data_IF_652647387312
#
_entry.id   IF_652647387312
#
_cell.length_a   1.000
_cell.length_b   1.000
_cell.length_c   1.000
_cell.angle_alpha   90.00
_cell.angle_beta   90.00
_cell.angle_gamma   90.00
#
_symmetry.space_group_name_H-M   'P 1'
#
loop_
_entity.id
_entity.type
_entity.pdbx_description
1 polymer ?
#
# COMPACT_ATOMS: atom_id res chain seq x y z
N UNK A 1 0.01 -28.93 -71.87
CA UNK A 1 0.85 -27.54 -71.60
C UNK A 1 -0.31 -26.33 -71.51
N UNK A 2 -0.32 -25.69 -70.39
CA UNK A 2 0.78 -25.09 -69.69
C UNK A 2 -0.05 -24.92 -67.94
N UNK A 3 0.84 -25.72 -67.20
CA UNK A 3 0.52 -25.31 -66.19
C UNK A 3 0.83 -24.01 -65.50
N UNK A 4 -0.24 -23.77 -64.29
CA UNK A 4 -0.26 -22.48 -63.20
C UNK A 4 0.24 -22.87 -61.91
N UNK A 5 1.20 -22.33 -61.17
CA UNK A 5 1.55 -22.34 -60.52
C UNK A 5 0.86 -21.64 -59.02
N UNK A 6 0.42 -22.55 -57.93
CA UNK A 6 0.35 -22.53 -56.59
C UNK A 6 1.00 -21.37 -55.71
N UNK A 7 0.77 -20.15 -55.85
CA UNK A 7 1.49 -19.34 -54.81
C UNK A 7 0.48 -19.46 -53.73
N UNK A 8 0.78 -20.53 -52.35
CA UNK A 8 0.46 -19.97 -51.13
C UNK A 8 0.60 -19.02 -50.49
N UNK A 9 0.10 -18.22 -50.52
CA UNK A 9 0.19 -16.69 -49.59
C UNK A 9 0.53 -16.64 -48.10
N UNK A 10 2.02 -16.65 -47.58
CA UNK A 10 2.08 -16.80 -45.93
C UNK A 10 1.34 -15.76 -45.39
N UNK A 11 0.27 -15.96 -43.88
CA UNK A 11 0.43 -15.08 -43.42
C UNK A 11 1.16 -14.33 -42.49
N UNK A 12 1.72 -13.13 -42.73
CA UNK A 12 2.33 -12.54 -41.83
C UNK A 12 1.35 -12.64 -40.63
N UNK A 13 2.15 -12.87 -39.67
CA UNK A 13 0.90 -13.45 -38.38
C UNK A 13 1.92 -11.71 -37.38
N UNK A 14 1.00 -11.07 -37.13
CA UNK A 14 0.53 -9.69 -36.70
C UNK A 14 1.60 -9.64 -35.48
N UNK A 15 2.46 -9.61 -35.01
CA UNK A 15 2.95 -8.30 -33.78
C UNK A 15 2.34 -7.33 -33.53
N UNK A 16 1.12 -7.33 -32.47
CA UNK A 16 0.51 -6.15 -31.92
C UNK A 16 1.38 -6.43 -30.49
N UNK A 17 2.33 -5.13 -31.00
CA UNK A 17 3.13 -4.88 -29.61
C UNK A 17 2.11 -4.34 -28.44
N UNK A 18 2.38 -5.45 -27.39
CA UNK A 18 1.42 -4.61 -26.45
C UNK A 18 2.36 -3.72 -25.59
N UNK A 19 1.93 -2.39 -25.84
CA UNK A 19 2.65 -1.23 -25.45
C UNK A 19 1.85 -1.49 -23.54
N UNK A 20 3.11 -1.83 -22.91
CA UNK A 20 2.56 -1.60 -21.41
C UNK A 20 2.57 -0.12 -21.26
N UNK A 21 1.39 0.17 -21.08
CA UNK A 21 0.84 1.51 -20.30
C UNK A 21 1.74 1.19 -18.65
N UNK A 22 2.71 2.52 -18.70
CA UNK A 22 3.42 2.39 -17.23
C UNK A 22 2.25 3.54 -16.40
N UNK A 23 1.49 3.14 -16.15
CA UNK A 23 0.59 4.01 -14.92
C UNK A 23 1.62 5.06 -14.41
N UNK A 24 1.90 6.19 -13.92
CA UNK A 24 2.41 6.97 -13.58
C UNK A 24 2.18 6.95 -12.14
N UNK A 25 3.02 5.87 -11.30
CA UNK A 25 1.67 6.14 -9.27
C UNK A 25 2.29 8.24 -9.18
N UNK A 26 1.97 8.40 -8.60
CA UNK A 26 2.60 9.66 -7.82
C UNK A 26 1.55 9.77 -6.27
N UNK A 27 2.93 9.62 -5.66
CA UNK A 27 3.19 9.76 -4.19
C UNK A 27 3.65 11.34 -3.68
N UNK A 28 3.17 11.46 -2.89
CA UNK A 28 3.03 13.17 -2.19
C UNK A 28 3.11 13.01 -0.79
N UNK A 29 4.80 13.28 -0.89
CA UNK A 29 4.93 13.71 1.07
C UNK A 29 3.94 14.86 1.28
N UNK A 30 3.50 14.59 2.48
CA UNK A 30 2.72 15.09 3.08
C UNK A 30 3.16 15.75 5.03
N UNK A 31 3.37 16.68 5.11
CA UNK A 31 4.06 17.47 6.24
C UNK A 31 3.54 17.14 7.18
N UNK A 32 2.29 16.77 7.36
CA UNK A 32 1.30 16.35 8.61
C UNK A 32 -0.09 15.70 7.71
N UNK A 33 -1.29 14.94 8.54
CA UNK A 33 -2.13 14.62 8.39
C UNK A 33 -3.62 15.17 8.34
N UNK A 34 -3.50 16.31 8.50
CA UNK A 34 -5.10 17.91 8.72
C UNK A 34 -6.04 17.39 7.70
N UNK A 35 -5.90 16.97 6.55
CA UNK A 35 -6.30 16.74 5.44
C UNK A 35 -6.97 15.40 5.09
N UNK A 36 -6.41 14.31 6.73
CA UNK A 36 -7.08 13.36 6.21
C UNK A 36 -7.96 12.95 8.03
N UNK A 37 -7.99 13.98 8.47
CA UNK A 37 -8.98 13.77 9.96
C UNK A 37 -10.24 12.54 10.45
N UNK A 38 -10.54 12.22 9.27
CA UNK A 38 -11.89 11.03 8.96
C UNK A 38 -11.22 9.49 8.99
N UNK A 39 -9.70 9.53 9.10
CA UNK A 39 -8.83 8.23 10.01
C UNK A 39 -8.05 8.28 11.06
N UNK A 40 -8.71 9.95 11.55
CA UNK A 40 -7.70 9.95 12.75
C UNK A 40 -8.14 9.32 13.97
N UNK A 41 -7.56 8.54 15.31
CA UNK A 41 -8.01 7.70 16.24
C UNK A 41 -7.30 6.64 16.30
N UNK A 42 -7.31 5.37 17.62
CA UNK A 42 -6.53 4.53 17.99
C UNK A 42 -6.67 2.97 16.72
N UNK A 43 -5.90 2.60 16.58
CA UNK A 43 -6.44 0.83 15.82
C UNK A 43 -5.28 0.11 16.57
N UNK A 44 -5.98 -0.95 16.90
CA UNK A 44 -6.09 -2.26 17.26
C UNK A 44 -6.49 -3.55 16.69
N UNK A 45 -5.22 -4.39 16.78
CA UNK A 45 -6.00 -6.00 15.97
C UNK A 45 -7.70 -6.61 16.26
N UNK A 46 -8.51 -6.76 15.23
CA UNK A 46 -9.44 -6.67 15.40
C UNK A 46 -10.61 -5.13 16.43
N UNK A 47 -9.67 -4.06 16.44
CA UNK A 47 -10.64 -3.54 17.02
C UNK A 47 -10.37 -3.10 18.99
N UNK A 48 -9.77 -4.19 19.30
CA UNK A 48 -9.57 -4.20 20.83
C UNK A 48 -8.43 -3.78 21.43
N UNK A 49 -8.79 -2.78 21.90
CA UNK A 49 -7.62 -1.71 22.38
C UNK A 49 -6.75 -2.44 23.68
N UNK A 50 -7.28 -3.42 24.12
CA UNK A 50 -6.22 -4.09 25.31
C UNK A 50 -5.49 -5.16 24.35
N UNK A 51 -5.48 -5.56 23.25
CA UNK A 51 -4.04 -6.21 22.36
C UNK A 51 -3.53 -4.67 21.82
N UNK A 52 -2.38 -5.47 21.41
CA UNK A 52 -0.83 -4.89 20.83
C UNK A 52 -0.93 -5.60 19.42
N UNK A 53 0.47 -4.92 18.60
CA UNK A 53 0.60 -3.55 18.61
C UNK A 53 -0.47 -2.70 18.36
N UNK A 54 -0.57 -1.34 18.79
CA UNK A 54 -1.97 -0.17 18.78
C UNK A 54 -0.94 0.63 17.96
N UNK A 55 -1.77 1.41 16.51
CA UNK A 55 -1.38 2.10 15.51
C UNK A 55 -2.85 3.68 16.23
N UNK A 56 -2.11 4.50 16.50
CA UNK A 56 -2.49 6.25 16.74
C UNK A 56 -2.28 6.64 15.77
N UNK A 57 -2.86 7.59 15.01
CA UNK A 57 -3.59 8.22 14.20
C UNK A 57 -3.72 9.88 14.35
N UNK A 58 -3.36 10.56 14.38
CA UNK A 58 -3.35 12.33 14.43
C UNK A 58 -3.00 13.13 13.78
N UNK A 59 -2.96 14.31 13.82
CA UNK A 59 -2.66 15.57 12.76
C UNK A 59 -1.10 15.37 12.72
N UNK A 60 -0.25 14.79 13.30
CA UNK A 60 0.90 14.45 13.27
C UNK A 60 1.30 13.63 12.54
N UNK A 61 1.03 12.16 12.39
CA UNK A 61 1.50 11.42 11.64
C UNK A 61 0.83 10.08 12.41
N UNK A 62 1.63 9.09 12.39
CA UNK A 62 1.51 7.56 13.15
C UNK A 62 2.41 7.41 14.25
N UNK A 63 1.57 7.11 15.23
CA UNK A 63 2.07 6.78 16.22
C UNK A 63 2.27 5.02 16.25
N UNK A 64 3.40 3.81 16.47
CA UNK A 64 3.58 2.98 16.55
C UNK A 64 3.74 2.64 17.99
N UNK A 65 2.67 1.47 18.23
CA UNK A 65 3.29 1.26 19.97
C UNK A 65 3.32 -0.64 19.74
N UNK A 66 4.28 -1.15 19.98
CA UNK A 66 5.00 -1.95 19.49
C UNK A 66 5.83 -2.27 21.30
N UNK A 67 5.05 -3.58 22.03
CA UNK A 67 5.85 -3.83 23.09
C UNK A 67 6.27 -2.93 24.58
N UNK A 68 4.97 -1.86 24.64
CA UNK A 68 5.51 -1.16 25.34
C UNK A 68 6.62 -0.07 24.93
N UNK A 69 6.95 -0.10 23.50
CA UNK A 69 7.89 1.06 23.30
C UNK A 69 7.29 1.98 22.04
N UNK A 70 7.09 2.86 21.92
CA UNK A 70 6.60 4.08 20.78
C UNK A 70 7.43 4.50 20.40
N UNK A 71 7.23 4.43 18.34
CA UNK A 71 8.05 5.01 17.34
C UNK A 71 7.10 6.13 16.48
N UNK A 72 6.99 7.47 16.62
CA UNK A 72 6.51 8.25 15.96
C UNK A 72 6.74 8.17 14.59
N UNK A 73 6.18 8.04 13.37
CA UNK A 73 6.25 7.68 12.01
C UNK A 73 5.73 9.15 11.44
N UNK A 74 6.78 10.32 10.83
CA UNK A 74 6.72 11.67 10.37
C UNK A 74 7.02 11.64 9.16
N UNK A 75 6.45 12.46 8.60
CA UNK A 75 6.34 13.10 6.98
C UNK A 75 6.05 11.47 6.12
N UNK A 76 4.58 11.07 6.35
CA UNK A 76 4.15 10.07 5.27
C UNK A 76 3.84 10.77 4.12
N UNK A 77 4.39 9.33 3.42
CA UNK A 77 3.56 9.77 2.16
C UNK A 77 2.71 9.02 1.60
N UNK A 78 1.92 9.98 0.82
CA UNK A 78 0.38 9.95 0.49
C UNK A 78 0.09 9.08 -0.66
N UNK A 79 0.35 7.49 -0.79
CA UNK A 79 0.67 7.40 -2.47
C UNK A 79 -1.17 7.68 -3.38
N UNK A 80 -1.56 8.53 -3.68
CA UNK A 80 -2.42 9.24 -3.91
C UNK A 80 -3.57 7.98 -5.14
N UNK A 81 -2.51 7.49 -6.05
CA UNK A 81 -2.75 7.09 -7.15
C UNK A 81 -2.43 4.97 -7.51
N UNK A 82 -2.62 4.88 -6.20
CA UNK A 82 -2.46 3.56 -5.12
C UNK A 82 -3.59 2.49 -5.95
N UNK A 83 -4.38 2.55 -5.28
CA UNK A 83 -5.86 2.31 -6.06
C UNK A 83 -6.01 2.51 -7.79
N UNK A 84 -5.24 2.73 -8.57
CA UNK A 84 -4.89 3.59 -9.94
C UNK A 84 -5.62 4.90 -10.14
N UNK A 85 -5.24 5.17 -11.28
CA UNK A 85 -5.94 6.59 -11.90
C UNK A 85 -7.13 6.99 -11.71
N UNK A 86 -8.42 5.84 -11.78
CA UNK A 86 -9.38 6.40 -11.53
C UNK A 86 -10.14 5.22 -10.33
N UNK A 87 -9.59 5.45 -9.18
CA UNK A 87 -10.24 5.20 -8.21
C UNK A 87 -10.69 6.10 -7.60
N UNK A 88 -12.40 5.78 -7.16
CA UNK A 88 -13.48 6.47 -6.32
C UNK A 88 -13.66 6.10 -5.69
N UNK A 89 -13.09 5.15 -4.74
CA UNK A 89 -13.44 4.63 -3.55
C UNK A 89 -12.96 5.66 -2.67
N UNK A 90 -12.70 4.63 -0.91
CA UNK A 90 -12.65 5.43 0.50
C UNK A 90 -11.27 4.95 0.74
N UNK A 91 -10.57 3.90 0.55
CA UNK A 91 -9.62 3.24 0.88
C UNK A 91 -8.24 4.49 0.47
N UNK A 92 -7.49 4.84 1.62
CA UNK A 92 -6.26 5.51 1.31
C UNK A 92 -5.04 4.97 1.76
N UNK A 93 -4.04 5.14 0.79
CA UNK A 93 -2.50 4.13 1.35
C UNK A 93 -1.75 5.16 1.74
N UNK A 94 -0.83 5.02 2.30
CA UNK A 94 0.39 5.51 2.73
C UNK A 94 1.75 4.79 3.16
N UNK A 95 2.38 5.23 3.38
CA UNK A 95 3.73 5.11 3.65
C UNK A 95 3.66 5.96 4.93
N UNK A 96 4.16 5.32 6.00
CA UNK A 96 4.16 5.85 7.24
C UNK A 96 5.31 6.61 7.51
N UNK A 97 6.64 6.36 6.51
CA UNK A 97 7.85 7.05 6.90
C UNK A 97 8.21 7.13 5.18
N UNK A 98 8.42 8.76 5.39
CA UNK A 98 9.34 9.39 3.92
C UNK A 98 11.08 9.38 4.37
N UNK A 99 11.51 8.77 3.44
CA UNK A 99 12.89 8.58 3.39
C UNK A 99 13.27 8.50 1.75
N UNK A 100 13.81 9.20 1.02
CA UNK A 100 14.23 9.09 -0.57
C UNK A 100 15.52 8.21 -0.45
N UNK A 101 16.15 7.77 0.83
CA UNK A 101 17.05 6.37 0.60
C UNK A 101 17.21 5.38 1.40
N UNK A 102 15.75 5.15 1.86
CA UNK A 102 15.71 4.17 3.06
C UNK A 102 14.44 3.20 2.03
N UNK A 103 13.93 2.23 2.29
CA UNK A 103 13.14 0.69 1.79
C UNK A 103 11.80 1.17 2.27
N UNK A 104 10.48 1.57 2.20
CA UNK A 104 9.21 1.36 3.07
C UNK A 104 8.79 0.42 3.16
N UNK A 105 9.49 -0.10 4.44
CA UNK A 105 9.02 -1.65 4.81
C UNK A 105 7.50 -2.02 5.27
N UNK A 106 6.67 -0.74 5.19
CA UNK A 106 4.80 -1.07 5.00
C UNK A 106 4.35 0.17 4.52
N UNK A 107 2.80 -0.58 4.11
CA UNK A 107 2.12 -0.17 3.47
C UNK A 107 0.75 0.13 4.40
N UNK A 108 0.35 1.44 4.67
CA UNK A 108 -0.57 1.06 5.31
C UNK A 108 -1.95 1.77 4.50
N UNK A 109 -2.83 0.95 4.69
CA UNK A 109 -4.17 0.91 3.70
C UNK A 109 -5.39 1.02 4.61
N UNK A 110 -5.23 2.23 4.72
CA UNK A 110 -6.90 2.72 5.15
C UNK A 110 -8.08 2.56 5.03
N UNK A 111 -9.18 2.53 5.69
CA UNK A 111 -10.40 1.83 5.49
C UNK A 111 -10.10 0.75 4.24
N UNK A 112 -9.56 -0.20 4.15
CA UNK A 112 -9.32 -1.67 4.05
C UNK A 112 -10.66 -2.14 3.49
N UNK A 113 -10.59 -2.56 2.32
CA UNK A 113 -11.60 -3.20 1.47
C UNK A 113 -13.04 -2.51 1.47
N UNK A 114 -13.08 -1.14 1.31
CA UNK A 114 -13.68 0.14 1.37
C UNK A 114 -14.78 0.25 2.36
N UNK A 115 -13.96 0.06 3.74
CA UNK A 115 -14.72 -0.76 5.45
C UNK A 115 -14.10 0.46 6.09
N UNK A 116 -15.21 1.50 6.16
CA UNK A 116 -14.66 2.81 7.33
C UNK A 116 -13.67 2.48 8.53
N UNK A 117 -12.95 3.03 9.30
CA UNK A 117 -12.16 2.72 10.48
C UNK A 117 -11.56 1.15 10.17
N UNK A 118 -11.32 0.40 9.10
CA UNK A 118 -10.61 -0.60 8.92
C UNK A 118 -9.04 -0.47 8.67
N UNK A 119 -7.85 -0.80 9.24
CA UNK A 119 -6.80 -0.45 8.59
C UNK A 119 -5.91 -1.52 8.31
N UNK A 120 -5.54 -2.10 7.20
CA UNK A 120 -4.95 -2.95 6.85
C UNK A 120 -3.28 -2.50 6.88
N UNK A 121 -2.08 -3.21 7.42
CA UNK A 121 -0.63 -3.53 7.26
C UNK A 121 -0.20 -4.45 6.88
N UNK A 122 0.28 -3.83 5.62
CA UNK A 122 1.12 -4.77 4.29
C UNK A 122 2.65 -4.47 4.27
N UNK A 123 3.16 -5.56 3.86
CA UNK A 123 4.75 -5.39 3.60
C UNK A 123 4.98 -5.92 2.09
N UNK A 124 5.78 -5.23 1.50
CA UNK A 124 6.66 -5.64 -0.03
C UNK A 124 7.63 -6.65 0.33
N UNK A 125 7.95 -7.13 2.10
CA UNK A 125 8.81 -7.63 2.11
C UNK A 125 8.93 -9.19 2.24
N UNK A 126 9.57 -10.07 3.08
CA UNK A 126 9.20 -11.62 3.13
C UNK A 126 8.48 -12.04 1.96
N UNK A 127 9.01 -12.00 0.72
CA UNK A 127 8.73 -12.95 -0.31
C UNK A 127 9.68 -13.63 -0.62
N UNK A 128 9.33 -14.72 -1.24
CA UNK A 128 10.42 -15.52 -0.93
C UNK A 128 11.59 -15.39 -2.07
N UNK A 129 12.90 -15.73 -1.40
CA UNK A 129 13.86 -15.41 -2.02
C UNK A 129 14.84 -13.84 -1.80
N UNK A 130 13.40 -12.83 -1.26
CA UNK A 130 13.34 -11.49 -1.02
C UNK A 130 13.84 -11.13 0.54
N UNK A 131 14.19 -9.77 0.58
CA UNK A 131 14.40 -9.43 1.54
C UNK A 131 13.61 -9.33 3.15
N UNK A 132 14.27 -9.86 4.72
CA UNK A 132 13.08 -9.59 5.36
C UNK A 132 12.86 -8.61 6.10
N UNK A 133 11.97 -8.64 6.21
CA UNK A 133 11.52 -7.28 7.28
C UNK A 133 11.80 -6.86 8.33
N UNK A 134 12.31 -6.49 8.71
CA UNK A 134 13.26 -6.21 10.21
C UNK A 134 12.00 -6.86 11.33
N UNK A 135 12.45 -7.32 12.79
CA UNK A 135 11.40 -7.89 13.69
C UNK A 135 10.77 -6.80 13.89
N UNK A 136 11.20 -5.54 14.16
CA UNK A 136 10.43 -4.35 14.73
C UNK A 136 8.97 -3.86 14.18
N UNK A 137 8.78 -4.14 13.08
CA UNK A 137 7.61 -3.97 11.68
C UNK A 137 7.16 -5.62 11.59
N UNK A 138 7.47 -6.35 11.87
CA UNK A 138 6.68 -8.01 11.83
C UNK A 138 5.60 -7.78 12.36
N UNK A 139 5.49 -8.08 13.73
CA UNK A 139 4.44 -7.27 14.75
C UNK A 139 3.22 -6.80 13.55
N UNK A 140 3.51 -4.98 13.48
CA UNK A 140 2.95 -4.81 12.81
C UNK A 140 1.84 -4.90 12.09
N UNK A 141 2.67 -6.53 11.06
CA UNK A 141 1.88 -6.76 9.68
C UNK A 141 1.39 -7.97 10.32
N UNK A 142 1.44 -8.68 10.78
CA UNK A 142 0.62 -9.63 11.66
C UNK A 142 -0.57 -9.69 12.65
N UNK A 143 -0.57 -8.04 13.44
CA UNK A 143 -1.78 -7.83 14.09
C UNK A 143 -3.09 -7.19 12.61
N UNK A 144 -2.46 -7.08 11.33
CA UNK A 144 -3.52 -6.99 11.13
C UNK A 144 -4.58 -8.00 10.36
N UNK A 145 -5.94 -7.62 10.25
CA UNK A 145 -6.52 -6.09 9.73
C UNK A 145 -6.68 -5.35 10.94
N UNK A 146 -6.58 -4.17 11.11
CA UNK A 146 -6.51 -3.29 12.90
C UNK A 146 -8.63 -2.93 12.33
N UNK A 147 -8.76 -2.59 13.59
CA UNK A 147 -10.18 -1.64 13.64
C UNK A 147 -9.95 -0.20 14.58
N UNK A 148 -10.72 0.53 14.15
CA UNK A 148 -10.69 1.69 15.33
C UNK A 148 -11.09 1.23 16.51
N UNK A 149 -10.44 1.39 17.80
CA UNK A 149 -11.27 1.37 19.24
C UNK A 149 -12.50 1.78 19.47
N UNK A 150 -13.20 1.19 19.96
CA UNK A 150 -14.44 1.37 20.43
C UNK A 150 -14.24 1.63 22.25
#
# INVERSE_FOLDING_TARGET
MKTMPFKKLLPIAGLFGASLFSSVTTAIEVNNLDAFKAIFGRYAPSGDCKKQPQIIVDETGFTFEVNGKSENATNPEFAASYGGNFYEGISLWFFPYYDPNKERPLLLTFNAGEKQGVLSVDTEFNYSGGPKLEAKYQSLVDGSPYKTCQ
#
